data_IF_004750536562
#
_entry.id   IF_004750536562
#
_cell.length_a   1.000
_cell.length_b   1.000
_cell.length_c   1.000
_cell.angle_alpha   90.00
_cell.angle_beta   90.00
_cell.angle_gamma   90.00
#
_symmetry.space_group_name_H-M   'P 1'
#
loop_
_entity.id
_entity.type
_entity.pdbx_description
1 polymer ?
#
# COMPACT_ATOMS: atom_id res chain seq x y z
N UNK A 1 -60.07 -74.92 -9.86
CA UNK A 1 -58.57 -75.19 -9.70
C UNK A 1 -57.79 -74.28 -10.96
N UNK A 2 -57.40 -72.67 -10.81
CA UNK A 2 -57.16 -71.93 -12.05
C UNK A 2 -55.68 -71.84 -11.42
N UNK A 3 -54.67 -72.34 -12.26
CA UNK A 3 -53.11 -71.79 -12.03
C UNK A 3 -52.86 -70.62 -13.29
N UNK A 4 -52.69 -69.53 -12.62
CA UNK A 4 -52.51 -68.13 -13.45
C UNK A 4 -50.94 -68.42 -13.45
N UNK A 5 -50.38 -68.13 -15.01
CA UNK A 5 -49.32 -67.94 -15.30
C UNK A 5 -48.70 -66.70 -15.47
N UNK A 6 -48.23 -66.10 -14.37
CA UNK A 6 -47.44 -64.56 -14.05
C UNK A 6 -46.27 -64.39 -15.01
N UNK A 7 -46.74 -63.33 -16.55
CA UNK A 7 -45.17 -63.45 -17.31
C UNK A 7 -44.48 -62.09 -16.90
N UNK A 8 -42.69 -62.63 -16.10
CA UNK A 8 -42.28 -61.64 -15.89
C UNK A 8 -41.90 -61.10 -17.24
N UNK A 9 -42.00 -59.58 -17.82
CA UNK A 9 -41.21 -59.23 -18.77
C UNK A 9 -39.86 -58.32 -18.26
N UNK A 10 -38.75 -58.69 -18.27
CA UNK A 10 -37.60 -58.38 -18.10
C UNK A 10 -36.97 -56.99 -19.01
N UNK A 11 -37.25 -56.07 -18.21
CA UNK A 11 -37.10 -55.00 -19.34
C UNK A 11 -35.14 -54.47 -18.61
N UNK A 12 -34.13 -54.61 -19.93
CA UNK A 12 -33.25 -54.24 -19.94
C UNK A 12 -33.27 -52.74 -19.82
N UNK A 13 -33.11 -51.69 -19.34
CA UNK A 13 -32.38 -50.70 -19.05
C UNK A 13 -31.24 -50.08 -19.54
N UNK A 14 -30.87 -49.82 -20.85
CA UNK A 14 -29.43 -50.20 -21.30
C UNK A 14 -29.35 -47.99 -20.79
N UNK A 15 -28.65 -48.08 -19.46
CA UNK A 15 -27.91 -47.24 -19.08
C UNK A 15 -26.99 -46.79 -20.01
N UNK A 16 -27.37 -45.90 -21.15
CA UNK A 16 -26.12 -45.12 -21.42
C UNK A 16 -25.35 -44.29 -20.48
N UNK A 17 -24.75 -44.48 -20.28
CA UNK A 17 -23.52 -43.49 -19.31
C UNK A 17 -22.93 -43.04 -20.44
N UNK A 18 -23.25 -41.63 -20.52
CA UNK A 18 -22.73 -40.68 -21.06
C UNK A 18 -22.05 -40.28 -20.29
N UNK A 19 -20.51 -41.10 -20.89
CA UNK A 19 -19.00 -40.43 -20.53
C UNK A 19 -19.14 -38.61 -21.34
N UNK A 20 -19.71 -38.00 -20.52
CA UNK A 20 -18.88 -36.60 -20.44
C UNK A 20 -17.79 -37.06 -20.55
N UNK A 21 -16.86 -36.62 -21.21
CA UNK A 21 -15.23 -36.21 -21.04
C UNK A 21 -15.78 -34.75 -20.71
N UNK A 22 -15.28 -34.59 -18.91
CA UNK A 22 -14.88 -33.83 -17.91
C UNK A 22 -13.45 -33.09 -18.99
N UNK A 23 -13.47 -32.34 -20.41
CA UNK A 23 -12.43 -32.12 -20.61
C UNK A 23 -12.27 -30.81 -19.53
N UNK A 24 -11.79 -31.17 -18.66
CA UNK A 24 -11.25 -29.97 -17.36
C UNK A 24 -9.99 -29.67 -17.72
N UNK A 25 -10.09 -28.51 -18.92
CA UNK A 25 -9.28 -27.28 -18.93
C UNK A 25 -8.99 -26.67 -17.70
N UNK A 26 -8.55 -26.88 -17.34
CA UNK A 26 -8.16 -26.17 -16.08
C UNK A 26 -8.01 -24.63 -16.05
N UNK A 27 -8.91 -24.10 -16.58
CA UNK A 27 -8.72 -22.73 -16.90
C UNK A 27 -8.03 -21.80 -15.59
N UNK A 28 -8.25 -22.36 -14.28
CA UNK A 28 -8.05 -21.90 -12.57
C UNK A 28 -6.63 -21.89 -12.67
N UNK A 29 -6.13 -20.44 -12.27
CA UNK A 29 -4.49 -20.42 -12.09
C UNK A 29 -4.43 -18.70 -12.20
N UNK A 30 -2.39 -18.58 -12.11
CA UNK A 30 -2.31 -17.10 -12.23
C UNK A 30 -1.56 -16.82 -13.63
N UNK A 31 -2.15 -16.60 -14.16
CA UNK A 31 -1.53 -15.35 -15.64
C UNK A 31 -1.07 -14.32 -15.60
N UNK A 32 0.33 -14.12 -16.21
CA UNK A 32 0.99 -13.05 -16.51
C UNK A 32 2.07 -12.80 -17.33
N UNK A 33 1.89 -11.41 -17.73
CA UNK A 33 2.42 -10.90 -19.54
C UNK A 33 2.76 -9.57 -18.87
N UNK A 34 3.27 -9.29 -20.57
CA UNK A 34 2.93 -7.67 -20.69
C UNK A 34 1.76 -6.98 -21.43
N UNK A 35 1.31 -6.24 -20.81
CA UNK A 35 0.27 -5.44 -21.67
C UNK A 35 1.26 -4.23 -21.96
N UNK A 36 0.50 -3.48 -23.24
CA UNK A 36 1.16 -2.82 -24.07
C UNK A 36 0.05 -1.87 -24.45
N UNK A 37 0.13 -0.53 -23.75
CA UNK A 37 -0.69 0.35 -24.49
C UNK A 37 -0.06 1.79 -25.50
N UNK A 38 -0.49 2.44 -26.22
CA UNK A 38 0.11 3.45 -26.99
C UNK A 38 1.19 4.31 -26.49
N UNK A 39 1.12 4.99 -25.14
CA UNK A 39 1.88 5.50 -24.47
C UNK A 39 2.76 4.30 -23.38
N UNK A 40 2.28 3.37 -23.06
CA UNK A 40 3.11 2.59 -21.64
C UNK A 40 3.35 1.35 -22.13
N UNK A 41 3.53 0.86 -21.20
CA UNK A 41 4.10 -1.00 -20.92
C UNK A 41 3.39 -1.23 -19.36
N UNK A 42 3.18 -2.20 -18.97
CA UNK A 42 2.64 -2.63 -17.44
C UNK A 42 2.95 -4.70 -17.54
N UNK A 43 3.29 -4.76 -16.15
CA UNK A 43 3.40 -6.33 -16.30
C UNK A 43 1.77 -6.44 -15.50
N UNK A 44 1.10 -7.30 -16.47
CA UNK A 44 -0.46 -7.83 -15.87
C UNK A 44 -0.29 -8.86 -15.63
N UNK A 45 -0.94 -9.01 -14.16
CA UNK A 45 -1.21 -10.55 -13.45
C UNK A 45 -2.70 -10.29 -13.58
N UNK A 46 -3.44 -11.40 -13.54
CA UNK A 46 -5.13 -12.03 -13.44
C UNK A 46 -4.85 -13.35 -12.56
N UNK A 47 -5.13 -13.32 -11.63
CA UNK A 47 -5.61 -14.59 -10.69
C UNK A 47 -7.21 -15.11 -11.05
N UNK A 48 -6.87 -16.04 -11.90
CA UNK A 48 -8.70 -16.92 -11.90
C UNK A 48 -8.70 -17.91 -11.11
N UNK A 49 -9.72 -17.72 -9.75
CA UNK A 49 -10.08 -19.14 -8.50
C UNK A 49 -11.50 -19.42 -8.59
N UNK A 50 -12.12 -20.61 -7.92
CA UNK A 50 -13.19 -20.84 -8.07
C UNK A 50 -13.43 -21.04 -6.95
N UNK A 51 -14.62 -20.57 -6.14
CA UNK A 51 -15.07 -21.23 -4.79
C UNK A 51 -16.81 -21.56 -4.80
N UNK A 52 -17.41 -22.29 -3.85
CA UNK A 52 -18.36 -22.29 -3.68
C UNK A 52 -19.90 -21.55 -4.65
N UNK A 53 -19.14 -20.43 -4.67
CA UNK A 53 -20.50 -19.56 -5.26
C UNK A 53 -19.91 -18.88 -7.06
N UNK A 54 -18.77 -19.25 -7.21
CA UNK A 54 -18.38 -19.79 -8.72
C UNK A 54 -16.86 -19.35 -9.44
N UNK A 55 -16.84 -18.30 -10.06
CA UNK A 55 -15.20 -17.95 -10.29
C UNK A 55 -15.28 -16.37 -9.87
N UNK A 56 -13.74 -15.84 -8.97
CA UNK A 56 -13.65 -14.90 -9.05
C UNK A 56 -12.01 -14.64 -9.86
N UNK A 57 -11.95 -13.22 -9.81
CA UNK A 57 -10.79 -12.78 -10.82
C UNK A 57 -10.20 -11.76 -9.95
N UNK A 58 -8.73 -11.81 -9.88
CA UNK A 58 -8.46 -10.90 -9.44
C UNK A 58 -6.97 -10.38 -10.04
N UNK A 59 -7.34 -8.85 -10.60
CA UNK A 59 -6.02 -7.81 -11.41
C UNK A 59 -5.31 -7.40 -10.39
N UNK A 60 -3.82 -7.45 -10.75
CA UNK A 60 -2.43 -7.03 -10.35
C UNK A 60 -1.91 -6.49 -11.06
N UNK A 61 -1.24 -5.01 -10.89
CA UNK A 61 0.07 -4.37 -11.44
C UNK A 61 0.51 -4.08 -10.59
N UNK A 62 2.11 -4.23 -10.31
CA UNK A 62 2.83 -3.68 -9.23
C UNK A 62 3.28 -2.05 -9.90
N UNK A 63 3.83 -2.25 -10.85
CA UNK A 63 3.94 -0.54 -11.48
C UNK A 63 3.26 0.06 -10.75
N UNK A 64 1.74 -0.10 -10.36
CA UNK A 64 0.71 0.75 -10.08
C UNK A 64 -0.16 0.35 -8.87
N UNK A 65 0.64 0.26 -8.04
CA UNK A 65 1.02 -0.76 -6.29
C UNK A 65 -0.74 -1.04 -6.32
N UNK A 66 -0.83 -1.99 -7.31
CA UNK A 66 -2.16 -3.15 -7.27
C UNK A 66 -2.32 -4.06 -6.79
N UNK A 67 -2.82 -4.79 -6.16
CA UNK A 67 -2.62 -6.33 -5.71
C UNK A 67 -3.55 -6.57 -5.95
N UNK A 68 -4.43 -7.82 -6.51
CA UNK A 68 -5.50 -8.86 -5.97
C UNK A 68 -6.77 -7.76 -6.00
N UNK A 69 -6.51 -6.95 -6.77
CA UNK A 69 -8.04 -6.05 -6.98
C UNK A 69 -9.03 -6.63 -7.45
N UNK A 70 -10.11 -7.10 -6.46
CA UNK A 70 -11.15 -8.18 -6.91
C UNK A 70 -11.77 -7.58 -8.61
N UNK A 71 -12.27 -8.20 -9.26
CA UNK A 71 -13.48 -7.77 -10.96
C UNK A 71 -14.41 -8.07 -10.37
N UNK A 72 -15.30 -7.69 -11.50
CA UNK A 72 -16.67 -7.69 -11.55
C UNK A 72 -17.53 -8.25 -13.08
N UNK A 73 -18.38 -9.03 -12.88
CA UNK A 73 -18.84 -9.36 -14.08
C UNK A 73 -18.33 -10.26 -14.48
N UNK A 74 -17.43 -11.74 -13.96
CA UNK A 74 -16.68 -12.60 -13.98
C UNK A 74 -17.78 -13.68 -14.61
N UNK A 75 -17.11 -14.22 -16.05
CA UNK A 75 -17.98 -15.29 -16.77
C UNK A 75 -16.97 -16.17 -17.31
N UNK A 76 -17.15 -17.58 -17.24
CA UNK A 76 -16.34 -18.37 -17.42
C UNK A 76 -17.05 -19.54 -18.02
N UNK A 77 -16.86 -19.52 -19.94
CA UNK A 77 -17.72 -20.39 -20.44
C UNK A 77 -16.96 -21.08 -21.43
N UNK A 78 -16.76 -22.26 -21.26
CA UNK A 78 -16.08 -23.34 -21.84
C UNK A 78 -14.07 -22.49 -21.65
N UNK A 79 -13.95 -22.70 -22.45
CA UNK A 79 -12.47 -21.78 -22.28
C UNK A 79 -12.28 -20.52 -22.24
N UNK A 80 -13.54 -19.77 -22.62
CA UNK A 80 -13.79 -17.99 -22.33
C UNK A 80 -13.82 -17.67 -21.45
N UNK A 81 -13.28 -16.93 -20.90
CA UNK A 81 -13.14 -15.51 -19.53
C UNK A 81 -13.54 -14.22 -20.02
N UNK A 82 -14.65 -13.44 -19.52
CA UNK A 82 -14.82 -12.43 -19.39
C UNK A 82 -15.09 -11.97 -17.85
N UNK A 83 -14.83 -11.05 -17.57
CA UNK A 83 -14.63 -9.93 -16.66
C UNK A 83 -13.97 -8.34 -17.08
N UNK A 84 -15.09 -7.57 -15.75
CA UNK A 84 -14.21 -6.29 -15.62
C UNK A 84 -13.96 -5.62 -14.53
N UNK A 85 -12.94 -4.96 -14.62
CA UNK A 85 -12.25 -4.25 -13.58
C UNK A 85 -12.91 -2.82 -13.65
N UNK A 86 -13.37 -1.90 -12.59
CA UNK A 86 -13.96 -0.90 -12.55
C UNK A 86 -13.20 0.24 -11.44
N UNK A 87 -13.13 1.06 -12.44
CA UNK A 87 -12.09 2.53 -11.62
C UNK A 87 -13.47 3.57 -11.26
N UNK A 88 -13.48 4.26 -10.94
CA UNK A 88 -13.87 5.75 -10.47
C UNK A 88 -14.68 6.52 -11.84
N UNK A 89 -13.99 6.05 -12.69
CA UNK A 89 -14.02 6.55 -14.01
C UNK A 89 -14.25 5.88 -15.61
N UNK A 90 -13.97 4.78 -15.43
CA UNK A 90 -13.72 3.35 -16.74
C UNK A 90 -13.87 2.31 -15.96
N UNK A 91 -14.86 1.80 -16.78
CA UNK A 91 -14.97 0.45 -17.12
C UNK A 91 -14.15 -0.38 -17.89
N UNK A 92 -13.35 -1.14 -17.35
CA UNK A 92 -12.33 -2.23 -18.36
C UNK A 92 -13.05 -3.57 -18.99
N UNK A 93 -13.01 -3.88 -19.83
CA UNK A 93 -13.74 -5.55 -20.02
C UNK A 93 -13.03 -6.19 -20.52
N UNK A 94 -12.24 -6.88 -20.05
CA UNK A 94 -12.04 -8.16 -20.43
C UNK A 94 -12.34 -9.47 -21.18
N UNK A 95 -12.00 -9.47 -22.39
CA UNK A 95 -12.63 -10.85 -23.10
C UNK A 95 -11.13 -11.43 -23.36
N UNK A 96 -11.23 -12.57 -23.23
CA UNK A 96 -10.23 -13.81 -23.43
C UNK A 96 -10.23 -15.53 -23.42
N UNK A 97 -9.49 -15.87 -24.30
CA UNK A 97 -9.83 -17.20 -24.48
C UNK A 97 -8.48 -17.94 -23.77
N UNK A 98 -8.65 -19.02 -23.09
CA UNK A 98 -7.63 -19.85 -22.69
C UNK A 98 -7.15 -20.56 -23.61
N UNK A 99 -6.35 -20.71 -24.11
CA UNK A 99 -5.44 -22.20 -25.38
C UNK A 99 -4.81 -23.29 -24.20
N UNK A 100 -5.33 -24.25 -24.14
CA UNK A 100 -4.79 -25.15 -23.39
C UNK A 100 -3.22 -25.54 -23.53
N UNK A 101 -3.19 -25.98 -25.36
CA UNK A 101 -2.06 -26.22 -25.89
C UNK A 101 -0.68 -25.47 -25.37
N UNK A 102 -1.25 -24.04 -25.18
CA UNK A 102 0.28 -23.39 -24.82
C UNK A 102 0.31 -22.45 -23.46
N UNK A 103 -1.30 -22.79 -22.62
CA UNK A 103 -1.14 -22.58 -21.75
C UNK A 103 -0.85 -20.82 -21.03
N UNK A 104 -2.05 -20.49 -22.31
CA UNK A 104 -1.85 -18.82 -22.11
C UNK A 104 -3.46 -18.11 -22.11
N UNK A 105 -3.82 -17.55 -21.60
CA UNK A 105 -4.86 -16.72 -21.69
C UNK A 105 -4.48 -15.25 -22.99
N UNK A 106 -5.14 -15.64 -23.96
CA UNK A 106 -5.43 -14.68 -25.32
C UNK A 106 -6.21 -13.81 -25.05
N UNK A 107 -6.57 -12.53 -25.53
CA UNK A 107 -7.76 -11.66 -25.56
C UNK A 107 -7.87 -10.40 -26.29
N UNK A 108 -8.74 -9.49 -26.10
CA UNK A 108 -8.57 -8.36 -25.93
C UNK A 108 -9.40 -7.50 -24.44
N UNK A 109 -8.55 -5.97 -24.34
CA UNK A 109 -9.00 -5.65 -23.27
C UNK A 109 -9.95 -4.30 -24.04
N UNK A 110 -11.24 -4.11 -23.85
CA UNK A 110 -11.74 -2.81 -23.99
C UNK A 110 -11.56 -1.76 -23.54
N UNK A 111 -11.32 -0.40 -24.05
CA UNK A 111 -11.14 0.81 -22.88
C UNK A 111 -11.38 1.72 -23.88
N UNK A 112 -13.05 2.53 -23.24
CA UNK A 112 -13.80 3.57 -24.34
C UNK A 112 -13.85 3.26 -25.61
N UNK A 113 -14.35 1.97 -25.98
CA UNK A 113 -14.83 1.43 -27.20
C UNK A 113 -13.66 0.93 -28.30
N UNK A 114 -12.53 1.31 -27.64
CA UNK A 114 -10.98 0.60 -28.30
C UNK A 114 -10.44 -0.53 -28.06
N UNK A 115 -10.25 -1.37 -28.96
CA UNK A 115 -10.12 -2.84 -28.33
C UNK A 115 -7.99 -3.01 -28.02
N UNK A 116 -7.60 -3.20 -27.18
CA UNK A 116 -6.07 -3.70 -27.17
C UNK A 116 -5.64 -5.05 -27.16
N UNK A 117 -5.28 -6.00 -27.82
CA UNK A 117 -4.77 -7.22 -27.25
C UNK A 117 -4.16 -6.97 -26.65
N UNK A 118 -4.08 -8.67 -26.01
CA UNK A 118 -3.13 -9.10 -24.96
C UNK A 118 -2.45 -10.91 -25.30
N UNK A 119 -1.58 -11.21 -24.34
CA UNK A 119 -1.65 -12.53 -24.30
C UNK A 119 -0.60 -12.52 -22.89
N UNK A 120 -1.47 -13.46 -21.43
CA UNK A 120 -0.59 -13.69 -20.72
C UNK A 120 -0.32 -15.42 -20.31
N UNK A 121 0.86 -16.05 -20.34
CA UNK A 121 1.10 -16.96 -19.73
C UNK A 121 0.80 -17.69 -18.47
N UNK A 122 0.16 -18.64 -18.40
CA UNK A 122 0.07 -19.10 -17.05
C UNK A 122 1.45 -19.59 -16.24
N UNK A 123 1.33 -18.77 -15.13
CA UNK A 123 2.63 -19.18 -13.98
C UNK A 123 2.12 -20.67 -13.71
N UNK A 124 3.60 -20.97 -12.87
CA UNK A 124 3.40 -22.65 -12.33
C UNK A 124 3.49 -21.91 -10.97
N UNK A 125 2.56 -22.47 -10.16
CA UNK A 125 2.27 -22.30 -8.74
C UNK A 125 3.29 -22.17 -7.82
N UNK A 126 4.36 -23.07 -8.24
CA UNK A 126 5.38 -23.19 -7.57
C UNK A 126 6.34 -21.81 -7.67
N UNK A 127 6.28 -21.02 -8.63
CA UNK A 127 7.07 -19.84 -8.18
C UNK A 127 5.86 -18.65 -7.16
N UNK A 128 4.57 -19.04 -6.84
CA UNK A 128 3.96 -18.55 -6.05
C UNK A 128 4.64 -18.16 -4.26
N UNK A 129 4.83 -16.46 -4.20
CA UNK A 129 5.62 -16.51 -3.18
C UNK A 129 4.53 -16.84 -1.81
N UNK A 130 5.42 -17.52 -0.74
CA UNK A 130 4.47 -18.22 0.42
C UNK A 130 4.35 -17.29 1.55
N UNK A 131 3.41 -17.05 2.40
CA UNK A 131 2.82 -15.96 3.13
C UNK A 131 2.80 -16.88 4.58
N UNK A 132 2.86 -16.25 5.71
CA UNK A 132 2.81 -16.53 7.08
C UNK A 132 2.36 -15.40 7.71
N UNK A 133 0.74 -15.72 8.55
CA UNK A 133 0.14 -14.79 9.56
C UNK A 133 0.74 -14.99 10.62
N UNK A 134 1.18 -13.90 11.56
CA UNK A 134 1.31 -14.17 12.65
C UNK A 134 0.30 -12.87 13.75
N UNK A 135 0.39 -13.27 14.71
CA UNK A 135 -0.17 -12.53 15.45
C UNK A 135 0.97 -12.10 17.09
N UNK A 136 0.58 -11.00 17.68
CA UNK A 136 1.50 -10.59 18.61
C UNK A 136 0.68 -9.93 19.65
N UNK A 137 1.32 -9.45 20.95
CA UNK A 137 0.82 -8.80 21.85
C UNK A 137 1.79 -7.47 21.76
N UNK A 138 1.27 -5.89 22.02
CA UNK A 138 1.48 -4.73 22.33
C UNK A 138 0.65 -4.11 22.62
N UNK A 139 0.96 -3.33 23.71
CA UNK A 139 0.73 -2.04 24.66
C UNK A 139 -1.31 -2.87 24.98
N UNK A 140 -1.40 -3.78 25.79
CA UNK A 140 -2.58 -4.45 25.91
C UNK A 140 -3.71 -4.73 24.35
N UNK A 141 -3.19 -4.46 23.17
CA UNK A 141 -3.69 -5.23 21.90
C UNK A 141 -3.03 -6.40 21.41
N UNK A 142 -3.56 -7.00 20.60
CA UNK A 142 -3.78 -8.00 19.74
C UNK A 142 -3.08 -7.73 18.54
N UNK A 143 -2.43 -7.34 18.11
CA UNK A 143 -1.47 -7.09 16.29
C UNK A 143 -1.44 -8.46 15.59
N UNK A 144 -1.95 -8.34 14.55
CA UNK A 144 -1.79 -9.35 12.97
C UNK A 144 -0.78 -8.98 12.09
N UNK A 145 -0.02 -9.66 11.63
CA UNK A 145 0.95 -8.99 10.45
C UNK A 145 0.97 -10.18 9.49
N UNK A 146 1.98 -10.13 8.27
CA UNK A 146 1.94 -11.46 7.00
C UNK A 146 3.22 -11.14 6.95
N UNK A 147 4.47 -12.10 7.29
CA UNK A 147 5.15 -12.49 6.51
C UNK A 147 5.12 -13.01 5.10
N UNK A 148 6.04 -12.40 4.56
CA UNK A 148 6.30 -12.90 2.85
C UNK A 148 7.17 -13.59 2.61
N UNK A 149 7.82 -15.07 2.52
CA UNK A 149 8.83 -15.44 2.10
C UNK A 149 9.23 -15.63 0.64
N UNK A 150 10.47 -15.39 0.15
CA UNK A 150 10.91 -14.94 -0.71
C UNK A 150 10.88 -16.69 -1.25
N UNK A 151 11.49 -17.27 -2.43
CA UNK A 151 11.56 -18.33 -2.91
C UNK A 151 13.19 -18.63 -2.51
N UNK A 152 13.56 -17.67 -2.97
CA UNK A 152 15.60 -17.86 -2.54
C UNK A 152 15.64 -17.04 -1.91
N UNK A 153 15.94 -16.90 -0.77
CA UNK A 153 16.29 -16.34 0.57
C UNK A 153 17.81 -15.34 -0.27
N UNK A 154 17.65 -13.91 0.28
CA UNK A 154 18.89 -13.26 0.57
C UNK A 154 19.48 -13.33 2.40
N UNK A 155 19.25 -13.91 3.14
CA UNK A 155 19.04 -13.66 4.79
C UNK A 155 18.82 -12.80 4.83
N UNK A 156 18.33 -11.47 4.27
CA UNK A 156 17.86 -10.29 4.45
C UNK A 156 16.12 -9.90 5.13
N UNK A 157 15.87 -9.30 6.13
CA UNK A 157 14.85 -8.94 6.23
C UNK A 157 14.17 -7.73 6.06
N UNK A 158 13.23 -7.13 5.49
CA UNK A 158 12.46 -5.79 5.55
C UNK A 158 11.05 -5.91 6.11
N UNK A 159 10.99 -4.89 7.05
CA UNK A 159 9.87 -4.40 7.71
C UNK A 159 9.15 -2.98 7.15
N UNK A 160 8.08 -3.27 6.90
CA UNK A 160 7.31 -1.99 6.60
C UNK A 160 6.73 -1.23 7.75
N UNK A 161 7.26 0.30 8.35
CA UNK A 161 6.37 0.15 9.13
C UNK A 161 5.38 1.70 8.84
N UNK A 162 4.16 0.91 10.01
CA UNK A 162 2.84 1.45 10.14
C UNK A 162 2.85 3.15 9.44
N UNK A 163 1.84 4.01 8.94
CA UNK A 163 1.71 5.04 8.39
C UNK A 163 0.28 5.52 9.22
N UNK A 164 -0.10 7.05 8.59
CA UNK A 164 -1.47 7.55 8.86
C UNK A 164 -2.30 6.81 7.83
N UNK A 165 -3.87 7.20 8.92
CA UNK A 165 -4.94 7.06 8.05
C UNK A 165 -5.40 5.40 9.06
N UNK A 166 -6.54 4.99 7.99
CA UNK A 166 -6.81 4.12 8.70
C UNK A 166 -6.93 2.85 7.81
N UNK A 167 -5.72 2.67 7.19
CA UNK A 167 -5.41 1.85 6.36
C UNK A 167 -4.89 0.60 6.80
N UNK A 168 -5.07 -0.37 6.45
CA UNK A 168 -4.55 -1.77 6.81
C UNK A 168 -3.27 -2.29 6.37
N UNK A 169 -2.74 -3.24 6.50
CA UNK A 169 -1.25 -3.51 5.85
C UNK A 169 -1.62 -4.24 4.13
N UNK A 170 -2.72 -3.97 3.92
CA UNK A 170 -2.82 -4.50 2.11
C UNK A 170 -2.23 -2.89 1.18
N UNK A 171 -2.53 -1.76 1.83
CA UNK A 171 -2.12 -0.63 1.29
C UNK A 171 -0.66 -0.72 0.84
N UNK A 172 0.04 -1.99 1.69
CA UNK A 172 1.65 -2.00 1.28
C UNK A 172 2.17 -3.12 0.37
N UNK A 173 1.30 -3.87 0.02
CA UNK A 173 1.21 -5.55 -0.30
C UNK A 173 1.97 -5.87 -1.74
N UNK A 174 1.94 -4.48 -2.71
CA UNK A 174 2.65 -4.77 -4.05
C UNK A 174 4.37 -4.31 -3.94
N UNK A 175 4.95 -3.51 -2.73
CA UNK A 175 5.52 -3.07 -2.50
C UNK A 175 6.37 -4.64 -1.78
N UNK A 176 5.31 -4.87 -0.72
CA UNK A 176 5.72 -6.23 -0.10
C UNK A 176 5.93 -7.54 -1.26
N UNK A 177 5.17 -7.30 -2.39
CA UNK A 177 5.51 -8.73 -3.13
C UNK A 177 6.74 -8.43 -4.07
N UNK A 178 6.96 -7.24 -4.44
CA UNK A 178 7.67 -6.43 -5.68
C UNK A 178 9.55 -7.41 -4.31
N UNK A 179 9.58 -6.34 -3.21
CA UNK A 179 10.82 -7.12 -2.27
C UNK A 179 11.09 -8.41 -2.03
N UNK A 180 9.92 -9.50 -1.94
CA UNK A 180 9.91 -10.68 -1.55
C UNK A 180 10.33 -11.60 -3.01
N UNK A 181 10.23 -10.90 -4.54
CA UNK A 181 10.27 -11.31 -5.40
C UNK A 181 12.04 -11.30 -5.66
N UNK A 182 12.41 -10.15 -4.89
CA UNK A 182 13.89 -10.00 -4.73
C UNK A 182 14.89 -10.32 -3.91
N UNK A 183 14.46 -11.36 -3.09
CA UNK A 183 14.73 -12.16 -2.31
C UNK A 183 14.96 -12.23 -0.49
N UNK A 184 14.39 -10.70 -0.01
CA UNK A 184 14.11 -10.82 0.75
C UNK A 184 13.02 -10.92 1.65
N UNK A 185 12.33 -11.51 2.69
CA UNK A 185 11.99 -12.13 3.84
C UNK A 185 11.35 -10.25 4.21
N UNK A 186 9.88 -10.26 3.98
CA UNK A 186 9.05 -9.00 4.28
C UNK A 186 7.79 -9.59 4.94
N UNK A 187 8.01 -8.41 6.09
CA UNK A 187 7.08 -8.06 6.86
C UNK A 187 6.48 -7.13 6.86
N UNK A 188 4.86 -6.84 6.66
CA UNK A 188 3.61 -5.55 7.35
C UNK A 188 2.74 -6.61 8.50
N UNK A 189 2.21 -5.39 8.84
CA UNK A 189 0.96 -5.77 10.13
C UNK A 189 0.06 -4.56 9.80
N UNK A 190 -1.32 -5.14 10.29
CA UNK A 190 -2.19 -4.28 10.53
C UNK A 190 -1.83 -3.55 12.00
N UNK A 191 -2.33 -2.02 11.85
CA UNK A 191 -1.34 -1.28 13.24
C UNK A 191 -2.75 -1.62 13.95
N UNK A 192 -2.82 -1.04 15.54
CA UNK A 192 -3.74 -0.89 16.28
C UNK A 192 -5.42 -0.57 15.87
N UNK A 193 -6.28 -0.89 15.85
CA UNK A 193 -8.12 -0.28 14.97
C UNK A 193 -8.09 -0.73 14.05
N UNK A 194 -7.15 -1.12 13.23
CA UNK A 194 -6.70 -1.72 11.59
C UNK A 194 -7.43 -3.17 11.38
N UNK A 195 -7.67 -3.79 10.31
CA UNK A 195 -7.76 -4.62 9.56
C UNK A 195 -7.91 -5.43 10.29
N UNK A 196 -6.97 -7.12 10.87
CA UNK A 196 -7.29 -7.72 12.09
C UNK A 196 -6.73 -7.85 13.28
N UNK A 197 -6.26 -6.42 13.50
CA UNK A 197 -5.73 -6.07 14.50
C UNK A 197 -6.73 -5.31 15.68
N UNK A 198 -6.30 -5.70 16.70
CA UNK A 198 -7.61 -4.79 17.79
C UNK A 198 -6.98 -3.54 18.71
N UNK A 199 -7.94 -2.67 19.24
CA UNK A 199 -6.89 -1.40 19.79
C UNK A 199 -7.94 -0.44 19.23
N UNK A 200 -7.64 1.13 19.31
CA UNK A 200 -8.05 2.09 18.47
C UNK A 200 -6.76 2.71 18.17
N UNK A 201 -7.10 4.11 17.59
CA UNK A 201 -6.14 5.38 17.07
C UNK A 201 -6.80 6.21 17.93
N UNK A 202 -7.48 6.57 18.50
CA UNK A 202 -8.25 7.68 19.63
C UNK A 202 -6.82 7.91 20.32
N UNK A 203 -6.25 9.45 19.80
CA UNK A 203 -5.57 9.70 21.84
C UNK A 203 -3.99 9.34 21.64
N UNK A 204 -4.04 8.09 20.49
CA UNK A 204 -2.32 7.58 20.51
C UNK A 204 -1.34 8.31 20.06
N UNK A 205 -0.50 8.64 20.60
CA UNK A 205 1.14 8.75 20.43
C UNK A 205 1.80 8.12 19.36
N UNK A 206 2.48 9.03 18.52
CA UNK A 206 3.66 8.57 17.39
C UNK A 206 4.30 7.44 18.41
N UNK A 207 5.09 7.96 19.67
CA UNK A 207 5.96 6.97 20.63
C UNK A 207 5.34 5.94 20.94
N UNK A 208 4.10 6.18 21.09
CA UNK A 208 3.09 4.63 21.37
C UNK A 208 3.11 3.47 19.79
N UNK A 209 1.93 4.18 18.84
CA UNK A 209 3.12 3.71 17.46
C UNK A 209 3.90 3.15 17.16
N UNK A 210 4.84 4.00 17.38
CA UNK A 210 6.75 3.38 17.45
C UNK A 210 7.02 2.22 18.48
N UNK A 211 6.30 2.13 19.49
CA UNK A 211 5.96 0.79 20.12
C UNK A 211 5.89 -0.41 19.47
N UNK A 212 5.09 -0.01 19.13
CA UNK A 212 3.80 -1.08 17.95
C UNK A 212 4.83 -1.51 17.44
N UNK A 213 5.59 -0.93 16.44
CA UNK A 213 5.87 -1.14 15.47
C UNK A 213 7.78 -1.95 15.91
N UNK A 214 8.32 -1.47 17.29
CA UNK A 214 9.60 -1.91 17.50
C UNK A 214 8.90 -3.93 17.85
N UNK A 215 7.82 -3.88 18.49
CA UNK A 215 7.05 -4.81 18.93
C UNK A 215 7.13 -6.13 17.28
N UNK A 216 6.65 -5.71 16.70
CA UNK A 216 6.04 -5.65 15.66
C UNK A 216 7.74 -6.20 14.76
N UNK A 217 8.88 -5.71 14.74
CA UNK A 217 10.26 -5.75 14.29
C UNK A 217 10.74 -7.11 15.24
N UNK A 218 10.81 -6.84 16.35
CA UNK A 218 10.92 -8.66 16.83
C UNK A 218 10.27 -9.68 17.03
N UNK A 219 9.22 -9.23 16.89
CA UNK A 219 8.24 -10.77 16.66
C UNK A 219 8.80 -11.10 14.99
N UNK A 220 8.87 -10.15 14.23
CA UNK A 220 9.57 -10.96 12.96
C UNK A 220 10.27 -11.44 12.68
N UNK A 221 11.77 -10.94 13.45
CA UNK A 221 13.38 -11.39 13.64
C UNK A 221 12.67 -12.77 14.61
N UNK A 222 11.96 -13.01 15.22
CA UNK A 222 11.92 -14.29 16.33
C UNK A 222 11.12 -15.20 15.33
N UNK A 223 10.00 -14.87 14.57
CA UNK A 223 9.57 -15.93 13.55
C UNK A 223 10.24 -16.23 12.64
N UNK A 224 10.96 -15.51 11.99
CA UNK A 224 11.94 -15.47 10.74
C UNK A 224 13.39 -15.92 11.19
N UNK A 225 13.70 -15.69 12.58
CA UNK A 225 15.33 -16.53 12.86
C UNK A 225 16.37 -15.27 12.10
N UNK A 226 15.88 -14.02 11.29
CA UNK A 226 17.02 -13.00 10.95
C UNK A 226 17.24 -12.10 11.67
N UNK A 227 18.26 -12.18 12.12
CA UNK A 227 19.06 -11.55 13.23
C UNK A 227 18.73 -9.34 12.94
N UNK A 228 18.25 -8.79 14.25
CA UNK A 228 18.12 -7.33 13.60
C UNK A 228 19.17 -6.35 12.69
N UNK A 229 20.43 -7.24 12.95
CA UNK A 229 21.56 -6.58 11.95
C UNK A 229 21.20 -6.65 10.58
N UNK A 230 20.32 -8.08 10.31
CA UNK A 230 20.01 -7.98 8.79
C UNK A 230 19.06 -7.87 8.51
N UNK A 231 18.23 -6.86 9.65
CA UNK A 231 16.67 -6.33 8.88
C UNK A 231 16.54 -4.60 8.80
N UNK A 232 16.47 -4.26 7.92
CA UNK A 232 16.05 -2.96 7.23
C UNK A 232 14.70 -2.42 7.61
N UNK A 233 14.47 -1.17 7.90
CA UNK A 233 12.93 -0.90 8.07
C UNK A 233 12.55 0.37 6.93
N UNK A 234 11.79 0.40 6.30
CA UNK A 234 10.68 1.15 5.39
C UNK A 234 9.79 1.64 5.81
N UNK A 235 9.36 3.08 5.92
CA UNK A 235 8.26 3.84 6.04
C UNK A 235 8.21 5.00 5.10
N UNK A 236 6.33 5.60 4.98
CA UNK A 236 6.46 6.52 4.25
C UNK A 236 5.58 7.91 5.19
N UNK A 237 5.42 9.05 4.76
CA UNK A 237 4.61 9.71 5.46
C UNK A 237 5.16 9.79 7.07
N UNK A 238 4.19 9.72 7.94
CA UNK A 238 4.20 9.09 9.37
C UNK A 238 4.87 8.37 10.02
N UNK A 239 4.75 6.93 8.59
CA UNK A 239 5.67 5.85 8.81
C UNK A 239 6.69 6.46 8.50
N UNK A 240 7.88 7.01 7.54
CA UNK A 240 8.99 7.61 7.36
C UNK A 240 9.40 8.32 8.87
N UNK A 241 8.46 9.01 9.33
CA UNK A 241 8.53 10.08 10.48
C UNK A 241 8.86 9.07 11.95
N UNK A 242 8.61 8.23 12.13
CA UNK A 242 8.90 7.49 13.08
C UNK A 242 10.25 6.26 12.74
N UNK A 243 10.76 6.24 11.58
CA UNK A 243 12.34 5.51 11.58
C UNK A 243 13.07 5.93 12.52
N UNK A 244 13.69 7.35 12.17
CA UNK A 244 14.49 7.20 12.90
C UNK A 244 14.37 7.81 14.79
N UNK A 245 12.96 7.43 15.15
CA UNK A 245 12.87 6.98 16.51
C UNK A 245 13.01 5.65 16.73
N UNK A 246 12.49 4.39 15.97
CA UNK A 246 12.98 3.26 15.82
C UNK A 246 14.18 2.84 16.14
N UNK A 247 15.46 3.44 15.11
CA UNK A 247 16.72 3.24 14.99
C UNK A 247 17.39 3.41 16.67
N UNK A 248 16.59 4.76 17.06
CA UNK A 248 17.52 4.86 18.00
C UNK A 248 17.07 4.24 19.44
N UNK A 249 16.11 3.30 19.42
CA UNK A 249 15.55 2.51 20.46
C UNK A 249 16.19 0.92 19.85
N UNK A 250 16.62 0.76 18.48
CA UNK A 250 16.77 -0.69 18.46
C UNK A 250 17.86 -0.08 17.05
N UNK A 251 19.01 -0.22 18.25
CA UNK A 251 20.57 0.38 17.56
C UNK A 251 21.09 -0.66 16.95
N UNK A 252 20.95 -1.71 16.73
CA UNK A 252 20.81 -3.04 15.75
C UNK A 252 20.48 -3.16 14.72
N UNK A 253 19.57 -2.87 14.30
CA UNK A 253 18.62 -2.50 12.94
C UNK A 253 19.46 -2.03 11.90
N UNK A 254 20.11 -2.41 10.65
CA UNK A 254 20.46 -2.62 9.42
C UNK A 254 20.38 -1.07 8.90
N UNK A 255 19.31 -0.69 8.96
CA UNK A 255 18.97 0.77 8.59
C UNK A 255 17.94 1.21 7.85
N UNK A 256 17.61 2.45 8.08
CA UNK A 256 16.10 2.87 7.52
C UNK A 256 15.95 3.72 6.36
N UNK A 257 14.59 3.56 5.49
CA UNK A 257 14.17 4.47 4.52
C UNK A 257 13.29 4.75 4.96
N UNK A 258 13.05 6.11 4.59
CA UNK A 258 12.39 7.38 5.01
C UNK A 258 11.89 8.14 3.76
N UNK A 259 9.98 7.80 3.38
CA UNK A 259 9.72 8.13 2.10
C UNK A 259 8.49 9.20 2.17
N UNK A 260 9.17 10.51 1.50
CA UNK A 260 7.94 11.04 2.28
C UNK A 260 7.81 12.00 3.69
N UNK A 261 8.58 11.75 4.14
CA UNK A 261 9.03 12.32 5.41
C UNK A 261 8.79 13.70 5.67
N UNK A 262 8.11 14.13 6.49
CA UNK A 262 7.96 15.84 6.86
C UNK A 262 9.23 16.20 8.11
N UNK A 263 9.92 17.17 7.23
CA UNK A 263 11.08 17.95 7.92
C UNK A 263 10.66 18.56 8.83
N UNK A 264 9.37 18.86 9.64
CA UNK A 264 8.61 19.22 10.73
C UNK A 264 7.49 18.31 11.11
N UNK A 265 6.75 19.02 12.57
CA UNK A 265 6.09 18.49 12.88
C UNK A 265 5.04 17.97 12.06
N UNK A 266 3.74 17.05 12.46
CA UNK A 266 3.07 16.38 11.39
C UNK A 266 1.87 17.87 11.51
N UNK A 267 1.71 18.42 12.44
CA UNK A 267 0.86 20.08 12.39
C UNK A 267 1.47 20.82 11.13
N UNK A 268 2.53 20.89 11.37
CA UNK A 268 2.90 21.82 9.81
C UNK A 268 2.37 21.43 8.54
N UNK A 269 3.09 19.82 8.42
CA UNK A 269 2.74 19.41 7.50
C UNK A 269 1.43 18.96 6.84
N UNK A 270 0.84 18.50 7.83
CA UNK A 270 -0.98 18.53 7.79
C UNK A 270 -1.66 19.82 7.02
N UNK A 271 -1.29 21.02 7.42
CA UNK A 271 -1.29 22.68 7.47
C UNK A 271 -0.58 22.54 5.91
N UNK A 272 0.19 22.45 5.67
CA UNK A 272 0.76 22.60 4.47
C UNK A 272 0.00 22.13 3.31
N UNK A 273 -0.47 20.51 3.88
CA UNK A 273 -0.97 19.80 2.94
C UNK A 273 -2.25 20.82 2.48
N UNK A 274 -3.24 21.09 3.32
CA UNK A 274 -4.80 21.71 3.59
C UNK A 274 -4.50 23.02 2.78
N UNK A 275 -3.25 23.87 3.05
CA UNK A 275 -3.37 25.41 2.27
C UNK A 275 -3.02 24.80 0.81
N UNK A 276 -1.96 24.07 0.44
CA UNK A 276 -1.64 23.77 -1.04
C UNK A 276 -2.95 23.07 -1.83
N UNK A 277 -3.81 22.18 -1.13
CA UNK A 277 -5.39 22.30 -1.53
C UNK A 277 -6.22 23.01 -2.05
N UNK A 278 -6.06 24.33 -1.17
CA UNK A 278 -7.35 25.49 -1.09
C UNK A 278 -6.74 26.34 -1.77
N UNK A 279 -5.19 26.56 -1.69
CA UNK A 279 -4.81 27.90 -2.70
C UNK A 279 -5.26 28.06 -4.22
N UNK A 280 -6.37 27.16 -4.83
CA UNK A 280 -6.57 27.69 -5.93
C UNK A 280 -8.31 28.42 -5.74
N UNK A 281 -8.96 27.56 -4.73
CA UNK A 281 -10.38 28.24 -4.34
C UNK A 281 -10.49 29.05 -3.25
N UNK A 282 -9.34 30.06 -2.60
CA UNK A 282 -9.27 30.96 -1.79
C UNK A 282 -8.55 32.01 -3.14
N UNK A 283 -9.34 33.10 -2.64
CA UNK A 283 -8.89 34.75 -3.23
C UNK A 283 -6.99 35.31 -2.37
N UNK A 284 -6.12 35.11 -3.14
CA UNK A 284 -4.82 35.89 -2.88
C UNK A 284 -4.87 36.21 -1.93
N UNK A 285 -5.67 37.70 -1.70
CA UNK A 285 -5.40 38.67 -0.50
C UNK A 285 -6.03 38.05 0.73
N UNK A 286 -6.83 36.80 0.70
CA UNK A 286 -7.77 36.58 1.97
C UNK A 286 -6.70 35.09 2.02
N UNK A 287 -5.72 34.55 1.81
CA UNK A 287 -4.73 33.24 1.77
C UNK A 287 -4.49 33.40 3.40
N UNK A 288 -3.60 34.72 3.46
CA UNK A 288 -3.21 34.55 4.98
C UNK A 288 -3.68 34.46 6.13
N UNK A 289 -5.20 35.08 5.78
CA UNK A 289 -6.35 35.65 6.66
C UNK A 289 -6.82 33.94 6.96
N UNK A 290 -7.18 32.86 5.89
CA UNK A 290 -7.08 31.75 5.96
C UNK A 290 -6.40 30.36 6.08
N UNK A 291 -5.15 30.90 5.98
CA UNK A 291 -4.13 29.96 6.71
C UNK A 291 -4.14 30.15 8.16
N UNK A 292 -4.68 31.39 8.77
CA UNK A 292 -3.82 31.64 10.29
C UNK A 292 -5.26 31.01 10.76
N UNK A 293 -6.66 31.35 10.08
CA UNK A 293 -7.40 29.93 10.95
C UNK A 293 -7.77 28.57 10.69
N UNK A 294 -6.98 28.26 9.81
CA UNK A 294 -6.66 26.98 9.81
C UNK A 294 -5.34 26.39 10.49
N UNK A 295 -4.29 27.35 10.45
CA UNK A 295 -3.77 27.32 11.77
C UNK A 295 -4.46 27.14 12.63
N UNK A 296 -5.09 27.93 13.09
CA UNK A 296 -5.97 27.69 15.21
C UNK A 296 -6.32 26.69 14.76
N UNK A 297 -6.83 26.17 14.10
CA UNK A 297 -8.14 24.54 14.13
C UNK A 297 -6.96 23.74 14.14
N UNK A 298 -5.71 23.40 13.33
CA UNK A 298 -4.67 22.32 13.87
C UNK A 298 -4.45 22.64 15.40
N UNK A 299 -3.70 24.04 15.92
CA UNK A 299 -3.32 24.22 17.28
C UNK A 299 -4.34 23.70 18.06
N UNK A 300 -5.67 24.07 17.93
CA UNK A 300 -6.64 23.26 18.89
C UNK A 300 -6.48 21.80 19.33
N UNK A 301 -6.55 21.24 17.50
CA UNK A 301 -6.40 19.47 17.65
C UNK A 301 -5.06 19.38 17.98
N UNK A 302 -3.68 19.99 17.83
CA UNK A 302 -2.54 19.44 19.00
C UNK A 302 -2.53 19.82 20.00
N UNK A 303 -3.11 20.31 20.66
CA UNK A 303 -3.52 21.10 22.38
C UNK A 303 -3.20 21.83 22.83
N UNK A 304 -2.32 22.89 21.37
CA UNK A 304 -1.83 24.20 21.26
C UNK A 304 -2.65 25.31 21.91
N UNK A 305 -4.10 25.32 21.25
CA UNK A 305 -4.58 26.14 21.49
C UNK A 305 -5.83 26.03 22.44
N UNK A 306 -6.57 26.45 23.20
CA UNK A 306 -7.98 26.05 23.99
C UNK A 306 -9.48 26.89 22.99
N UNK A 307 -10.38 25.27 23.33
CA UNK A 307 -11.75 25.59 22.30
C UNK A 307 -12.03 27.24 22.27
N UNK A 308 -12.12 27.53 23.82
CA UNK A 308 -12.62 28.80 23.51
C UNK A 308 -11.63 29.99 22.71
N UNK A 309 -10.90 29.86 22.76
CA UNK A 309 -10.18 30.84 21.91
C UNK A 309 -9.94 30.47 20.08
N UNK A 310 -9.95 29.07 20.55
CA UNK A 310 -10.78 28.98 18.54
C UNK A 310 -12.18 29.56 18.11
N UNK A 311 -13.14 29.25 19.18
CA UNK A 311 -14.45 29.45 19.19
C UNK A 311 -14.64 31.03 18.60
N UNK A 312 -13.57 32.05 19.63
CA UNK A 312 -13.45 33.21 18.74
C UNK A 312 -12.95 33.80 17.79
N UNK A 313 -12.15 32.84 17.16
CA UNK A 313 -11.46 33.04 15.38
C UNK A 313 -12.36 32.84 15.01
N UNK A 314 -13.04 31.50 15.12
CA UNK A 314 -13.81 31.24 14.35
C UNK A 314 -15.59 32.06 13.83
N UNK A 315 -15.46 32.50 14.88
CA UNK A 315 -16.59 33.30 15.23
C UNK A 315 -16.52 34.98 14.12
N UNK A 316 -15.38 35.30 14.77
CA UNK A 316 -14.79 36.33 14.04
C UNK A 316 -14.76 36.57 12.15
N UNK A 317 -13.77 35.57 11.72
CA UNK A 317 -14.14 34.78 10.48
C UNK A 317 -15.17 34.30 9.99
N UNK A 318 -16.17 33.64 10.45
CA UNK A 318 -17.40 32.91 10.00
C UNK A 318 -18.08 33.83 8.77
N UNK A 319 -17.85 35.05 8.47
CA UNK A 319 -18.70 35.93 7.06
C UNK A 319 -17.94 35.88 6.34
N UNK A 320 -16.62 35.93 5.85
CA UNK A 320 -15.43 35.76 5.36
C UNK A 320 -15.41 34.58 4.12
N UNK A 321 -15.67 35.10 3.13
CA UNK A 321 -15.53 34.41 1.73
C UNK A 321 -15.19 33.16 1.69
N UNK A 322 -13.86 33.41 2.46
CA UNK A 322 -12.96 31.97 2.32
C UNK A 322 -13.48 30.62 3.29
N UNK A 323 -14.08 31.21 4.29
CA UNK A 323 -13.98 30.35 5.15
C UNK A 323 -14.84 29.42 4.84
N UNK A 324 -15.72 29.17 4.27
CA UNK A 324 -16.46 28.16 3.66
C UNK A 324 -15.61 26.91 3.41
N UNK A 325 -14.47 27.47 2.82
CA UNK A 325 -13.40 26.55 1.75
C UNK A 325 -12.58 25.85 3.17
N UNK A 326 -12.84 26.49 4.35
CA UNK A 326 -11.76 25.89 5.22
C UNK A 326 -12.14 24.49 6.20
N UNK A 327 -11.45 23.64 6.45
CA UNK A 327 -11.67 22.51 7.27
C UNK A 327 -11.74 22.42 8.96
N UNK A 328 -13.13 22.49 9.28
CA UNK A 328 -13.02 22.87 10.46
C UNK A 328 -14.68 21.38 10.98
N UNK A 329 -13.49 20.45 11.87
CA UNK A 329 -13.82 19.47 12.23
C UNK A 329 -15.09 19.56 13.48
N UNK A 330 -15.93 18.90 13.78
CA UNK A 330 -16.87 19.11 14.69
C UNK A 330 -15.68 19.21 16.32
N UNK A 331 -15.29 20.30 16.92
CA UNK A 331 -14.87 20.64 17.94
C UNK A 331 -15.22 19.27 19.16
N UNK A 332 -14.66 18.34 19.19
CA UNK A 332 -14.50 17.16 20.55
C UNK A 332 -13.58 17.75 20.92
N UNK A 333 -13.91 17.52 22.92
CA UNK A 333 -12.91 18.33 23.70
C UNK A 333 -11.09 17.47 23.80
N UNK A 334 -11.15 16.08 23.11
CA UNK A 334 -9.77 15.25 22.99
C UNK A 334 -9.00 15.90 21.67
N UNK A 335 -7.85 16.12 22.67
CA UNK A 335 -6.60 16.86 21.01
C UNK A 335 -6.22 15.68 20.73
N UNK A 336 -5.84 15.98 19.33
CA UNK A 336 -4.98 14.36 18.79
C UNK A 336 -3.10 14.83 18.77
N UNK A 337 -2.72 14.32 19.84
CA UNK A 337 -1.30 14.15 20.73
C UNK A 337 -0.49 13.90 19.61
N UNK A 338 -0.63 13.15 18.41
CA UNK A 338 0.43 12.88 17.16
C UNK A 338 0.89 14.19 16.52
N UNK A 339 -0.49 15.40 16.85
CA UNK A 339 0.06 16.38 15.44
C UNK A 339 1.62 17.52 16.08
N UNK A 340 1.88 17.53 17.20
CA UNK A 340 3.09 17.88 17.78
C UNK A 340 4.00 17.14 17.58
N UNK A 341 4.01 15.79 17.57
CA UNK A 341 5.40 15.13 17.45
C UNK A 341 5.99 15.69 15.76
N UNK A 342 6.96 15.58 16.17
CA UNK A 342 8.34 16.29 14.86
C UNK A 342 9.72 14.96 14.89
N UNK A 343 9.99 14.27 13.75
CA UNK A 343 10.95 13.79 13.32
C UNK A 343 12.71 14.59 13.41
N UNK A 344 12.60 15.64 13.81
CA UNK A 344 13.73 16.47 13.55
C UNK A 344 14.61 15.79 14.89
N UNK A 345 14.35 15.86 15.87
CA UNK A 345 15.03 15.72 17.23
C UNK A 345 15.85 14.34 17.34
N UNK A 346 15.12 13.61 16.24
CA UNK A 346 15.53 11.92 16.26
C UNK A 346 16.14 11.65 15.01
N UNK A 347 16.14 12.66 13.61
CA UNK A 347 17.40 12.46 13.24
C UNK A 347 18.81 13.18 13.76
N UNK A 348 18.76 14.10 14.54
CA UNK A 348 19.95 14.76 14.90
C UNK A 348 20.47 13.85 15.84
N UNK A 349 20.11 12.91 16.29
CA UNK A 349 20.77 11.77 16.95
C UNK A 349 21.43 10.35 16.46
N UNK A 350 21.13 10.49 14.58
CA UNK A 350 21.04 9.36 14.30
C UNK A 350 22.53 8.73 13.50
N UNK A 351 22.75 7.81 13.97
CA UNK A 351 24.48 7.90 13.10
C UNK A 351 23.78 6.15 12.02
N UNK A 352 22.43 5.61 12.33
CA UNK A 352 22.80 4.55 11.08
C UNK A 352 22.71 5.04 9.91
N UNK A 353 23.06 4.00 8.67
CA UNK A 353 22.70 4.28 7.21
C UNK A 353 20.99 4.63 7.35
N UNK A 354 20.58 5.39 6.49
CA UNK A 354 19.29 5.95 6.28
C UNK A 354 19.44 6.59 4.60
N UNK A 355 18.29 6.17 3.86
CA UNK A 355 17.67 6.50 2.89
C UNK A 355 16.63 7.52 2.94
N UNK A 356 16.47 8.63 2.30
CA UNK A 356 15.99 9.52 2.49
C UNK A 356 14.91 9.85 0.83
N UNK A 357 13.89 9.51 0.68
CA UNK A 357 12.57 9.33 -0.84
C UNK A 357 12.44 11.07 -0.72
N UNK A 358 12.06 11.84 -1.85
CA UNK A 358 11.27 13.12 -1.65
C UNK A 358 10.66 13.09 -3.14
N UNK A 359 9.65 13.38 -3.62
CA UNK A 359 8.86 13.31 -4.72
C UNK A 359 8.78 15.05 -5.07
N UNK A 360 9.04 15.56 -6.07
CA UNK A 360 9.06 17.38 -6.77
C UNK A 360 7.41 17.83 -6.71
N UNK A 361 6.52 16.84 -6.62
CA UNK A 361 5.25 16.72 -6.63
C UNK A 361 4.65 16.87 -5.48
N UNK A 362 5.30 16.48 -4.52
CA UNK A 362 4.74 16.01 -3.32
C UNK A 362 4.44 17.48 -2.93
N UNK A 363 2.48 17.60 -2.43
CA UNK A 363 2.40 18.65 -2.16
C UNK A 363 1.67 18.88 -0.56
N UNK A 364 2.01 17.44 0.13
CA UNK A 364 2.04 17.04 1.46
C UNK A 364 2.25 17.17 2.29
N UNK A 365 3.82 17.18 2.05
CA UNK A 365 4.93 17.74 3.02
C UNK A 365 5.55 18.83 2.83
N UNK A 366 5.93 19.97 3.26
CA UNK A 366 6.77 20.94 2.89
C UNK A 366 7.96 20.94 1.89
N UNK A 367 8.30 21.60 1.15
CA UNK A 367 9.09 21.25 -0.46
C UNK A 367 10.59 20.84 0.78
N UNK A 368 11.08 21.91 1.60
CA UNK A 368 12.42 21.58 2.60
C UNK A 368 12.32 20.52 2.77
N UNK A 369 11.47 19.56 3.40
CA UNK A 369 11.54 18.90 4.11
C UNK A 369 12.59 17.98 4.41
N UNK A 370 13.06 17.36 2.89
CA UNK A 370 14.29 16.81 2.65
C UNK A 370 15.61 17.43 3.27
N UNK A 371 15.37 18.56 3.18
CA UNK A 371 16.91 19.44 3.42
C UNK A 371 16.64 19.35 4.80
N UNK A 372 15.85 19.48 5.39
CA UNK A 372 15.53 20.03 7.02
C UNK A 372 16.00 18.60 7.37
N UNK A 373 16.01 17.50 6.85
CA UNK A 373 16.24 15.93 7.71
C UNK A 373 17.48 16.23 7.32
N UNK A 374 18.40 16.03 5.96
CA UNK A 374 19.12 16.21 5.84
C UNK A 374 20.41 17.17 6.39
N UNK A 375 20.29 18.61 7.06
CA UNK A 375 20.29 19.34 7.83
C UNK A 375 20.93 18.73 9.67
N UNK A 376 19.92 18.00 9.79
CA UNK A 376 19.72 17.30 10.96
C UNK A 376 20.35 16.30 10.91
N UNK A 377 20.74 15.45 9.92
CA UNK A 377 21.94 14.19 9.88
C UNK A 377 23.44 14.41 9.75
N UNK A 378 23.63 15.82 9.25
CA UNK A 378 24.48 16.63 9.13
C UNK A 378 24.89 16.99 10.58
N UNK A 379 23.86 17.45 11.39
CA UNK A 379 24.45 17.73 12.67
C UNK A 379 24.61 16.26 13.60
N UNK A 380 23.87 15.42 13.60
CA UNK A 380 24.32 14.18 14.08
C UNK A 380 25.60 13.80 13.96
N UNK A 381 26.74 14.41 12.61
CA UNK A 381 27.97 13.52 11.81
C UNK A 381 27.55 12.30 11.08
N UNK A 382 26.02 12.34 10.34
CA UNK A 382 25.45 10.96 10.09
C UNK A 382 26.33 11.12 8.32
N UNK A 383 27.72 10.09 8.03
CA UNK A 383 27.89 10.14 6.93
C UNK A 383 27.50 9.27 6.47
N UNK A 384 26.62 8.30 6.47
CA UNK A 384 25.79 7.24 6.09
C UNK A 384 24.25 7.25 5.59
N UNK A 385 24.14 8.42 5.58
CA UNK A 385 23.08 9.29 4.53
C UNK A 385 22.73 9.30 3.40
N UNK A 386 21.73 9.38 2.39
CA UNK A 386 21.70 9.59 1.17
C UNK A 386 20.26 10.24 1.00
N UNK A 387 20.08 11.53 0.53
CA UNK A 387 19.10 11.80 -0.45
C UNK A 387 19.06 11.35 -1.80
N UNK A 388 18.01 11.29 -1.94
CA UNK A 388 17.05 10.74 -3.36
C UNK A 388 15.91 11.74 -3.68
N UNK A 389 16.23 12.51 -4.33
CA UNK A 389 14.58 13.63 -5.07
C UNK A 389 14.01 12.77 -6.38
N UNK A 390 13.04 12.26 -6.21
CA UNK A 390 12.16 11.69 -7.71
C UNK A 390 11.50 12.86 -8.15
N UNK A 391 12.14 12.92 -9.64
CA UNK A 391 11.48 14.00 -10.41
C UNK A 391 10.14 13.66 -10.89
N UNK A 392 9.16 14.72 -10.45
CA UNK A 392 7.36 14.73 -10.65
C UNK A 392 6.69 13.58 -9.74
N UNK A 393 7.56 12.77 -9.11
CA UNK A 393 7.04 12.29 -7.79
C UNK A 393 5.63 13.27 -7.02
N UNK A 394 4.53 12.26 -6.97
CA UNK A 394 3.58 12.89 -5.83
C UNK A 394 4.11 12.12 -4.35
N UNK A 395 3.27 12.36 -3.49
CA UNK A 395 3.44 11.98 -1.69
C UNK A 395 3.50 10.40 -1.68
N UNK A 396 2.65 9.85 -2.71
CA UNK A 396 2.51 8.41 -2.56
C UNK A 396 3.98 7.38 -3.13
N UNK A 397 4.66 8.59 -4.14
CA UNK A 397 6.15 8.14 -5.08
C UNK A 397 5.07 7.49 -6.28
N UNK A 398 3.86 7.87 -6.73
CA UNK A 398 3.17 8.38 -8.26
C UNK A 398 3.73 9.58 -9.00
N UNK A 399 3.18 9.28 -10.43
CA UNK A 399 3.59 10.07 -11.47
C UNK A 399 2.04 10.43 -11.87
N UNK A 400 1.56 11.90 -11.58
CA UNK A 400 0.50 12.32 -12.22
C UNK A 400 0.50 12.36 -13.48
N UNK A 401 -1.25 11.44 -14.09
CA UNK A 401 -1.34 11.75 -15.55
C UNK A 401 -0.44 11.39 -16.17
N UNK A 402 0.40 10.04 -16.02
CA UNK A 402 0.93 9.21 -17.04
C UNK A 402 0.28 8.09 -17.64
N UNK A 403 -0.57 7.99 -17.38
CA UNK A 403 -1.14 6.51 -17.68
C UNK A 403 -3.09 6.92 -17.58
N UNK A 404 -3.59 6.42 -18.56
CA UNK A 404 -4.95 6.05 -18.61
C UNK A 404 -5.63 5.04 -18.59
N UNK A 405 -4.62 3.56 -18.10
CA UNK A 405 -4.79 2.58 -17.86
C UNK A 405 -4.48 1.92 -16.69
N UNK A 406 -5.11 1.06 -15.63
CA UNK A 406 -6.41 1.37 -15.59
C UNK A 406 -6.91 2.55 -14.77
N UNK A 407 -6.66 3.51 -15.49
CA UNK A 407 -6.99 5.09 -14.94
C UNK A 407 -6.15 5.25 -13.19
N UNK A 408 -4.80 4.51 -13.24
CA UNK A 408 -4.44 4.50 -11.62
C UNK A 408 -2.80 5.07 -11.67
N UNK A 409 -2.53 6.19 -10.83
CA UNK A 409 -1.38 6.74 -11.21
C UNK A 409 -0.06 5.50 -11.34
N UNK A 410 0.52 5.32 -11.91
CA UNK A 410 1.81 4.73 -11.82
C UNK A 410 3.19 5.12 -11.10
N UNK A 411 3.82 3.92 -10.03
CA UNK A 411 4.64 4.48 -9.40
C UNK A 411 5.99 4.96 -9.98
N UNK A 412 6.68 6.03 -9.37
CA UNK A 412 7.75 6.58 -10.36
C UNK A 412 8.74 5.21 -10.79
N UNK A 413 9.59 5.31 -12.30
CA UNK A 413 9.55 4.01 -12.49
C UNK A 413 11.10 3.59 -12.18
N UNK A 414 11.72 4.68 -11.50
CA UNK A 414 13.23 4.63 -10.71
C UNK A 414 12.71 4.13 -8.63
N UNK A 415 11.35 4.28 -8.23
CA UNK A 415 10.82 4.30 -7.11
C UNK A 415 11.70 2.83 -6.53
N UNK A 416 11.37 2.07 -7.04
CA UNK A 416 11.87 0.66 -6.47
C UNK A 416 13.30 0.08 -6.85
N UNK A 417 13.65 0.51 -7.57
CA UNK A 417 14.99 0.39 -8.25
C UNK A 417 16.14 0.75 -7.00
N UNK A 418 15.56 2.25 -6.74
CA UNK A 418 16.05 3.30 -5.85
C UNK A 418 16.46 2.65 -4.47
N UNK A 419 15.66 1.98 -4.28
CA UNK A 419 15.28 1.06 -2.88
C UNK A 419 15.96 0.00 -2.82
N UNK A 420 15.84 -0.93 -3.81
CA UNK A 420 17.09 -2.05 -4.53
C UNK A 420 18.27 -1.70 -4.71
N UNK A 421 18.63 -1.15 -5.02
CA UNK A 421 20.03 -0.26 -5.05
C UNK A 421 20.87 0.08 -3.57
N UNK A 422 19.62 0.74 -2.80
CA UNK A 422 20.26 1.13 -1.96
C UNK A 422 20.56 -0.44 -0.63
N UNK A 423 19.22 -0.82 -0.49
CA UNK A 423 19.83 -2.09 -0.03
C UNK A 423 20.62 -2.74 -0.19
N UNK A 424 20.94 -3.36 -1.28
CA UNK A 424 22.57 -3.72 -2.21
C UNK A 424 24.05 -3.53 -1.39
N UNK A 425 23.69 -1.89 -1.69
CA UNK A 425 24.99 -1.07 -1.26
C UNK A 425 25.50 -1.22 0.26
N UNK A 426 24.75 -1.17 0.70
CA UNK A 426 24.67 -1.40 2.68
C UNK A 426 24.85 -2.69 2.73
N UNK A 427 24.87 -3.21 1.95
CA UNK A 427 24.97 -5.29 2.19
C UNK A 427 26.41 -5.45 1.99
N UNK A 428 27.28 -4.54 1.37
CA UNK A 428 28.66 -4.77 0.82
C UNK A 428 29.30 -4.38 1.64
N UNK A 429 28.78 -3.16 2.46
CA UNK A 429 29.91 -2.67 3.50
C UNK A 429 30.37 -3.33 4.54
N UNK A 430 31.40 -4.24 4.76
CA UNK A 430 32.03 -5.33 5.77
C UNK A 430 32.53 -4.37 6.56
#
# INVERSE_FOLDING_TARGET
>A
MNRIYTFFALFCILLLSCNTLDNNNNIEGTYSGVFKHESFQIDLRIDLESDSLGYNVFFTSLEQNALRIPTKNVSVINDSLKFTLQSDFYTYVFNSKYDASFNTLQGVLTIDSKDYPYSLDKVDSKNQIKTKDISFESNGNTLSGTIWLPNTSNGKGLFFVTSSGMNDRSSSSAEVQYFSKKGFTVYHYDKRGTGKSTGSMDNVSIEDLAIDDITAIQQFSKATKIPLEQISIIGSSQGGAKIPLILNILTNLKSGISISTPGCSLLESDLNFMMNTLKNQIKKDDLTAATLVQTAVFEYLGGGLSKVKLEIILKENKNKEFYQYLWIPELAEDVQVCLSYSSIPYFEKLLHPILIIQGTADIVIPKDSNLKIEDALNKAGNTKSKLIVLENANHSMTLENVSDFPYWSMLHPNYFNTIEEWLNTISNKK
#
